data_IF_815353115283
#
_entry.id   IF_815353115283
#
_cell.length_a   1.000
_cell.length_b   1.000
_cell.length_c   1.000
_cell.angle_alpha   90.00
_cell.angle_beta   90.00
_cell.angle_gamma   90.00
#
_symmetry.space_group_name_H-M   'P 1'
#
loop_
_entity.id
_entity.type
_entity.pdbx_description
1 polymer ?
#
# COMPACT_ATOMS: atom_id res chain seq x y z
N UNK A 1 -26.88 -49.39 -3.73
CA UNK A 1 -25.86 -48.57 -3.75
C UNK A 1 -25.93 -47.16 -4.50
N UNK A 2 -26.37 -46.34 -4.48
CA UNK A 2 -26.32 -45.11 -5.36
C UNK A 2 -24.90 -44.41 -5.39
N UNK A 3 -24.60 -43.76 -6.46
CA UNK A 3 -23.18 -42.74 -6.95
C UNK A 3 -23.34 -41.71 -7.31
N UNK A 4 -22.93 -40.82 -6.61
CA UNK A 4 -22.86 -39.46 -7.10
C UNK A 4 -21.83 -39.03 -7.27
N UNK A 5 -21.83 -37.57 -8.07
CA UNK A 5 -20.12 -36.78 -8.54
C UNK A 5 -21.22 -35.34 -8.42
N UNK A 6 -20.88 -35.09 -7.42
CA UNK A 6 -21.02 -33.23 -7.53
C UNK A 6 -19.57 -32.52 -6.95
N UNK A 7 -19.93 -31.21 -6.74
CA UNK A 7 -19.37 -30.19 -6.64
C UNK A 7 -19.65 -29.48 -5.35
N UNK A 8 -18.96 -29.57 -4.44
CA UNK A 8 -19.28 -29.16 -3.29
C UNK A 8 -18.51 -27.79 -2.51
N UNK A 9 -19.24 -26.45 -2.37
CA UNK A 9 -18.71 -25.11 -2.39
C UNK A 9 -19.01 -24.68 -0.62
N UNK A 10 -18.33 -23.94 -0.25
CA UNK A 10 -18.53 -23.50 1.35
C UNK A 10 -17.74 -22.33 1.27
N UNK A 11 -18.02 -21.36 2.12
CA UNK A 11 -17.89 -19.79 2.48
C UNK A 11 -17.46 -20.02 4.01
N UNK A 12 -16.33 -19.59 3.99
CA UNK A 12 -15.67 -19.50 5.23
C UNK A 12 -16.25 -18.02 5.79
N UNK A 13 -16.83 -17.86 6.71
CA UNK A 13 -18.26 -16.98 7.03
C UNK A 13 -17.02 -15.70 8.22
N UNK A 14 -15.57 -15.82 7.89
CA UNK A 14 -14.67 -14.98 9.38
C UNK A 14 -13.98 -13.96 7.82
N UNK A 15 -13.08 -15.09 6.46
CA UNK A 15 -12.61 -14.42 5.72
C UNK A 15 -13.88 -14.42 4.55
N UNK A 16 -14.99 -14.75 4.54
CA UNK A 16 -15.84 -14.65 3.02
C UNK A 16 -15.21 -15.80 1.91
N UNK A 17 -13.79 -16.38 1.93
CA UNK A 17 -13.35 -17.36 1.39
C UNK A 17 -14.07 -18.05 0.55
N UNK A 18 -14.21 -18.77 -0.69
CA UNK A 18 -14.59 -20.04 -1.07
C UNK A 18 -13.38 -21.20 -1.23
N UNK A 19 -14.08 -22.22 -0.47
CA UNK A 19 -13.87 -23.56 -0.82
C UNK A 19 -14.43 -24.28 -1.55
N UNK A 20 -14.21 -24.76 -2.50
CA UNK A 20 -14.64 -25.63 -3.57
C UNK A 20 -13.70 -26.70 -4.00
N UNK A 21 -14.74 -28.15 -4.46
CA UNK A 21 -13.65 -29.22 -4.94
C UNK A 21 -15.18 -30.21 -4.84
N UNK A 22 -14.41 -30.99 -6.01
CA UNK A 22 -15.37 -32.24 -6.25
C UNK A 22 -15.47 -33.38 -5.09
N UNK A 23 -16.33 -33.76 -5.01
CA UNK A 23 -17.05 -34.53 -4.11
C UNK A 23 -17.82 -35.73 -5.03
N UNK A 24 -17.65 -37.07 -4.70
CA UNK A 24 -18.34 -38.15 -5.09
C UNK A 24 -18.75 -39.30 -3.19
N UNK A 25 -20.21 -39.64 -3.79
CA UNK A 25 -20.46 -39.67 -2.26
C UNK A 25 -21.22 -41.58 -3.04
N UNK A 26 -21.17 -42.16 -2.26
CA UNK A 26 -21.48 -43.82 -2.55
C UNK A 26 -22.32 -44.06 -1.59
N UNK A 27 -23.58 -43.91 -1.61
CA UNK A 27 -24.54 -44.23 0.07
C UNK A 27 -25.11 -45.54 -0.77
N UNK A 28 -25.52 -46.17 0.40
CA UNK A 28 -25.81 -47.52 0.67
C UNK A 28 -27.16 -46.89 1.36
N UNK A 29 -28.14 -47.82 0.55
CA UNK A 29 -29.72 -47.45 0.52
C UNK A 29 -30.61 -48.55 0.90
N UNK A 30 -31.01 -48.66 1.88
CA UNK A 30 -31.74 -50.15 2.83
C UNK A 30 -33.13 -50.72 1.54
N UNK A 31 -33.53 -51.45 2.31
CA UNK A 31 -35.38 -52.10 1.69
C UNK A 31 -35.91 -51.10 1.65
N UNK A 32 -36.13 -50.12 2.72
CA UNK A 32 -37.30 -49.38 3.29
C UNK A 32 -36.86 -47.76 2.22
N UNK A 33 -35.47 -48.21 1.71
CA UNK A 33 -35.07 -46.82 0.43
C UNK A 33 -34.57 -45.40 1.52
N UNK A 34 -34.32 -45.78 2.67
CA UNK A 34 -33.08 -45.12 3.61
C UNK A 34 -31.61 -44.78 3.20
N UNK A 35 -31.32 -44.18 3.37
CA UNK A 35 -29.72 -44.30 3.39
C UNK A 35 -29.31 -44.53 5.19
N UNK A 36 -28.63 -45.52 4.90
CA UNK A 36 -27.60 -46.48 5.84
C UNK A 36 -26.57 -46.16 5.78
N UNK A 37 -25.79 -45.83 5.11
CA UNK A 37 -24.22 -45.44 5.16
C UNK A 37 -24.02 -44.36 3.99
N UNK A 38 -23.09 -43.37 4.27
CA UNK A 38 -22.63 -42.95 2.88
C UNK A 38 -20.56 -43.14 3.19
N UNK A 39 -20.52 -43.13 2.35
CA UNK A 39 -19.16 -42.85 1.86
C UNK A 39 -18.79 -42.06 0.61
N UNK A 40 -17.59 -40.56 1.42
CA UNK A 40 -17.59 -39.60 0.45
C UNK A 40 -15.28 -39.50 0.35
N UNK A 41 -15.67 -39.38 -1.25
CA UNK A 41 -14.50 -39.40 -1.50
C UNK A 41 -14.14 -37.95 -2.16
N UNK A 42 -13.01 -37.57 -1.78
CA UNK A 42 -12.73 -35.88 -2.23
C UNK A 42 -11.25 -35.53 -1.81
N UNK A 43 -10.70 -34.93 -2.52
CA UNK A 43 -9.12 -35.12 -2.55
C UNK A 43 -8.69 -33.83 -1.16
N UNK A 44 -8.40 -34.59 0.01
CA UNK A 44 -7.82 -34.50 1.52
C UNK A 44 -6.97 -32.73 1.38
N UNK A 45 -6.07 -33.48 0.26
CA UNK A 45 -4.83 -32.41 0.68
C UNK A 45 -5.32 -31.18 -0.52
N UNK A 46 -5.69 -30.60 -1.14
CA UNK A 46 -6.61 -29.74 -1.68
C UNK A 46 -7.42 -28.94 -0.88
N UNK A 47 -8.55 -29.29 -0.58
CA UNK A 47 -9.78 -29.34 0.06
C UNK A 47 -8.41 -28.67 1.67
N UNK A 48 -8.25 -29.51 2.13
CA UNK A 48 -7.46 -29.11 3.27
C UNK A 48 -6.53 -27.42 2.79
N UNK A 49 -5.73 -27.65 1.50
CA UNK A 49 -5.28 -26.40 1.58
C UNK A 49 -6.25 -25.14 1.43
N UNK A 50 -6.89 -25.19 1.02
CA UNK A 50 -8.20 -24.30 0.71
C UNK A 50 -8.81 -23.93 1.83
N UNK A 51 -8.64 -24.79 2.66
CA UNK A 51 -9.51 -24.32 4.12
C UNK A 51 -8.59 -23.49 4.90
N UNK A 52 -7.09 -24.12 5.63
CA UNK A 52 -6.15 -23.49 5.74
C UNK A 52 -5.80 -21.83 4.88
N UNK A 53 -5.86 -22.58 3.94
CA UNK A 53 -5.30 -20.51 3.22
C UNK A 53 -6.97 -20.00 3.64
N UNK A 54 -7.78 -20.08 3.92
CA UNK A 54 -8.88 -19.35 3.84
C UNK A 54 -9.18 -18.82 5.89
N UNK A 55 -8.57 -19.68 6.46
CA UNK A 55 -8.02 -19.13 7.69
C UNK A 55 -6.67 -18.45 7.68
N UNK A 56 -5.41 -17.87 6.92
CA UNK A 56 -5.03 -17.05 6.95
C UNK A 56 -5.40 -15.34 7.15
N UNK A 57 -4.27 -14.90 7.22
CA UNK A 57 -4.39 -13.48 7.09
C UNK A 57 -4.18 -12.85 5.76
N UNK A 58 -5.10 -12.38 5.39
CA UNK A 58 -5.16 -11.74 4.07
C UNK A 58 -3.88 -10.29 3.93
N UNK A 59 -2.87 -10.86 3.12
CA UNK A 59 -2.25 -9.97 3.10
C UNK A 59 -2.28 -9.12 1.64
N UNK A 60 -2.40 -8.04 1.53
CA UNK A 60 -2.42 -6.93 0.27
C UNK A 60 -0.60 -6.30 -0.06
N UNK A 61 0.16 -7.14 0.57
CA UNK A 61 1.54 -6.39 0.31
C UNK A 61 2.61 -6.87 1.25
N UNK A 62 4.10 -6.45 0.98
CA UNK A 62 4.77 -7.02 1.71
C UNK A 62 5.50 -5.44 2.10
N UNK A 63 5.92 -5.36 3.29
CA UNK A 63 6.63 -4.37 4.06
C UNK A 63 8.18 -4.39 3.97
N UNK A 64 8.94 -3.62 3.17
CA UNK A 64 10.65 -3.75 3.85
C UNK A 64 11.15 -2.02 4.19
N UNK A 65 12.04 -2.70 5.04
CA UNK A 65 12.84 -1.23 5.82
C UNK A 65 13.81 -1.14 5.08
N UNK A 66 14.31 -1.82 3.84
CA UNK A 66 15.31 -1.03 2.52
C UNK A 66 14.81 -1.54 1.69
N UNK A 67 14.70 -0.69 0.74
CA UNK A 67 14.37 -0.82 -0.70
C UNK A 67 14.71 0.61 -1.82
N UNK A 68 15.47 0.57 -2.65
CA UNK A 68 15.93 1.64 -3.72
C UNK A 68 14.84 2.45 -3.93
N UNK A 69 13.47 2.70 -4.02
CA UNK A 69 12.53 3.63 -3.75
C UNK A 69 13.06 4.37 -2.36
N UNK A 70 12.96 4.01 -1.43
CA UNK A 70 13.46 4.44 0.25
C UNK A 70 14.91 5.90 -0.31
N UNK A 71 15.72 4.85 -1.01
CA UNK A 71 16.90 5.85 -1.21
C UNK A 71 16.67 7.37 -2.25
N UNK A 72 15.55 6.60 -3.30
CA UNK A 72 15.20 8.21 -3.83
C UNK A 72 14.29 8.77 -2.97
N UNK A 73 13.80 8.58 -2.21
CA UNK A 73 12.68 9.42 -1.24
C UNK A 73 13.77 10.05 -0.59
N UNK A 74 14.78 9.65 0.09
CA UNK A 74 15.86 10.27 0.73
C UNK A 74 17.14 11.23 -0.36
N UNK A 75 16.82 11.18 -0.98
CA UNK A 75 17.59 12.10 -2.29
C UNK A 75 16.29 13.29 -2.69
N UNK A 76 15.15 13.10 -2.55
CA UNK A 76 14.31 13.90 -2.69
C UNK A 76 14.04 15.19 -1.37
N UNK A 77 14.32 14.31 -0.56
CA UNK A 77 14.31 15.06 0.99
C UNK A 77 15.70 16.11 1.46
N UNK A 78 17.01 15.47 0.24
CA UNK A 78 18.17 16.52 0.36
C UNK A 78 17.90 17.19 -0.25
N UNK A 79 17.43 16.99 -0.96
CA UNK A 79 17.10 18.23 -2.10
C UNK A 79 16.33 19.57 -1.48
N UNK A 80 15.43 19.51 -1.07
CA UNK A 80 14.68 19.78 0.30
C UNK A 80 15.68 20.75 0.73
N UNK A 81 16.29 19.97 1.61
CA UNK A 81 17.06 20.48 2.77
C UNK A 81 18.20 21.13 2.28
N UNK A 82 18.52 21.32 0.45
CA UNK A 82 19.41 21.97 0.09
C UNK A 82 18.79 23.36 -0.41
N UNK A 83 17.76 23.15 -0.73
CA UNK A 83 17.07 24.17 -1.43
C UNK A 83 16.94 23.74 -3.14
N UNK A 84 17.12 22.89 -3.61
CA UNK A 84 17.22 22.97 -4.76
C UNK A 84 15.49 22.19 -5.55
N UNK A 85 14.68 23.01 -5.66
CA UNK A 85 13.45 22.14 -6.13
C UNK A 85 13.64 21.51 -7.43
N UNK A 86 14.64 22.08 -8.55
CA UNK A 86 14.58 21.35 -9.71
C UNK A 86 15.86 19.99 -9.74
N UNK A 87 16.42 19.84 -8.51
CA UNK A 87 17.03 18.15 -8.48
C UNK A 87 15.83 17.33 -7.75
N UNK A 88 14.80 18.04 -6.88
CA UNK A 88 13.88 17.13 -6.37
C UNK A 88 12.73 16.80 -7.06
N UNK A 89 12.58 17.55 -8.33
CA UNK A 89 11.75 17.33 -9.57
C UNK A 89 12.07 16.11 -10.64
N UNK A 90 13.39 15.83 -10.39
CA UNK A 90 13.98 14.72 -11.50
C UNK A 90 13.55 13.44 -11.07
N UNK A 91 12.97 13.23 -9.95
CA UNK A 91 12.42 11.81 -9.08
C UNK A 91 10.88 11.67 -9.30
N UNK A 92 10.35 12.70 -10.25
CA UNK A 92 8.78 12.43 -10.14
C UNK A 92 9.09 12.29 -11.46
N UNK A 93 7.71 12.26 -11.86
CA UNK A 93 6.85 11.71 -13.66
C UNK A 93 6.09 12.53 -13.50
N UNK A 94 6.79 12.89 -15.07
CA UNK A 94 6.15 14.08 -15.68
C UNK A 94 4.15 14.36 -15.44
N UNK A 95 3.79 13.20 -15.20
CA UNK A 95 2.26 13.04 -14.88
C UNK A 95 1.96 12.83 -13.96
N UNK A 96 3.35 13.16 -12.46
CA UNK A 96 3.22 12.79 -11.67
C UNK A 96 1.57 13.88 -10.60
N UNK A 97 1.13 13.23 -9.76
CA UNK A 97 -0.15 13.76 -8.82
C UNK A 97 0.15 14.47 -7.77
N UNK A 98 -0.02 15.62 -7.16
CA UNK A 98 0.41 15.87 -5.73
C UNK A 98 -1.01 16.15 -4.88
N UNK A 99 -0.89 15.84 -3.60
CA UNK A 99 -2.26 15.80 -2.56
C UNK A 99 -1.99 16.82 -1.15
N UNK A 100 -2.35 17.51 -0.95
CA UNK A 100 -2.38 17.71 0.48
C UNK A 100 -3.44 17.46 1.66
N UNK A 101 -3.62 16.70 2.48
CA UNK A 101 -4.39 16.37 3.05
C UNK A 101 -4.86 17.49 3.93
N UNK A 102 -5.98 18.00 4.79
CA UNK A 102 -5.78 19.22 5.62
C UNK A 102 -6.73 20.42 5.22
N UNK A 103 -6.37 20.45 3.73
CA UNK A 103 -6.32 22.16 3.15
C UNK A 103 -7.69 22.06 1.83
N UNK A 104 -8.43 20.94 2.42
CA UNK A 104 -9.75 21.22 1.37
C UNK A 104 -9.64 21.03 -0.30
N UNK A 105 -10.31 20.73 -1.10
CA UNK A 105 -10.50 20.54 -2.18
C UNK A 105 -9.30 21.30 -3.09
N UNK A 106 -8.81 22.44 -2.54
CA UNK A 106 -7.80 23.63 -3.12
C UNK A 106 -6.12 22.97 -3.39
N UNK A 107 -5.77 21.62 -2.61
CA UNK A 107 -4.82 21.09 -2.64
C UNK A 107 -4.69 19.72 -3.56
N UNK A 108 -5.47 18.97 -4.59
CA UNK A 108 -5.99 18.47 -4.93
C UNK A 108 -5.27 18.19 -6.17
N UNK A 109 -4.96 16.69 -6.74
CA UNK A 109 -4.46 16.88 -8.09
C UNK A 109 -3.90 17.78 -8.93
N UNK A 110 -2.41 18.32 -8.20
CA UNK A 110 -1.88 19.10 -8.58
C UNK A 110 -0.65 18.65 -9.09
N UNK A 111 -0.12 19.24 -10.38
CA UNK A 111 0.89 18.73 -11.23
C UNK A 111 1.99 18.98 -10.65
N UNK A 112 3.40 18.58 -11.21
CA UNK A 112 4.80 18.84 -11.10
C UNK A 112 4.95 20.12 -11.12
N UNK A 113 4.48 20.69 -12.10
CA UNK A 113 4.67 22.84 -12.05
C UNK A 113 4.30 23.27 -11.02
N UNK A 114 3.30 23.09 -10.40
CA UNK A 114 2.29 23.97 -9.04
C UNK A 114 3.30 23.10 -8.16
N UNK A 115 3.94 21.81 -8.08
CA UNK A 115 4.85 21.24 -6.92
C UNK A 115 5.92 21.91 -6.59
N UNK A 116 6.63 22.29 -7.68
CA UNK A 116 8.07 23.02 -8.26
C UNK A 116 7.69 24.36 -7.58
N UNK A 117 6.47 25.40 -7.85
CA UNK A 117 6.67 26.67 -7.34
C UNK A 117 6.26 26.88 -5.83
N UNK A 118 5.42 25.69 -5.49
CA UNK A 118 5.26 25.62 -3.76
C UNK A 118 6.41 25.10 -3.13
N UNK A 119 7.60 24.34 -3.70
CA UNK A 119 8.73 24.07 -3.13
C UNK A 119 9.74 25.30 -3.23
N UNK A 120 9.98 26.07 -4.64
CA UNK A 120 10.11 27.44 -4.67
C UNK A 120 9.96 28.26 -3.78
N UNK A 121 8.60 28.45 -3.47
CA UNK A 121 8.16 29.22 -2.61
C UNK A 121 8.37 28.79 -0.91
N UNK A 122 8.35 27.70 -0.74
CA UNK A 122 9.18 27.18 0.81
C UNK A 122 10.51 27.36 0.60
N UNK A 123 10.87 27.32 -0.02
CA UNK A 123 12.66 27.54 -0.04
C UNK A 123 12.79 28.94 0.16
N UNK A 124 12.13 30.00 -0.32
CA UNK A 124 12.15 31.58 -0.32
C UNK A 124 12.13 32.23 0.57
N UNK A 125 11.40 31.09 1.59
CA UNK A 125 10.74 31.58 2.97
C UNK A 125 11.13 31.37 4.31
N UNK A 126 12.37 30.53 3.76
CA UNK A 126 13.00 29.90 5.11
C UNK A 126 14.93 30.27 4.74
N UNK A 127 15.92 30.43 5.74
CA UNK A 127 16.91 29.86 5.65
C UNK A 127 17.71 28.72 5.85
N UNK A 128 17.00 28.08 6.89
CA UNK A 128 17.43 26.44 7.02
C UNK A 128 16.07 25.55 7.09
N UNK A 129 16.20 24.68 6.40
CA UNK A 129 15.23 23.14 6.28
C UNK A 129 16.08 21.96 6.80
N UNK A 130 15.43 20.89 8.08
CA UNK A 130 16.34 19.81 8.10
C UNK A 130 14.52 18.90 8.23
N UNK A 131 14.72 18.11 7.53
CA UNK A 131 14.23 16.44 7.99
C UNK A 131 14.91 15.92 8.51
N UNK A 132 14.21 15.58 9.28
CA UNK A 132 14.45 14.43 10.59
C UNK A 132 13.66 13.37 10.65
N UNK A 133 14.29 12.17 10.53
CA UNK A 133 13.09 11.05 9.66
C UNK A 133 12.70 10.51 11.46
N UNK A 134 11.44 10.30 11.23
CA UNK A 134 10.58 9.50 12.67
C UNK A 134 11.16 8.20 12.18
N UNK A 135 11.39 6.96 13.43
CA UNK A 135 11.49 6.00 12.74
C UNK A 135 12.13 5.48 11.69
N UNK A 136 12.05 4.81 10.67
CA UNK A 136 12.22 4.47 9.11
C UNK A 136 11.32 4.70 8.07
N UNK A 137 11.36 5.06 6.71
CA UNK A 137 10.67 4.49 5.60
C UNK A 137 10.30 3.34 5.53
N UNK A 138 8.83 2.88 5.42
CA UNK A 138 8.07 1.72 5.13
C UNK A 138 8.14 1.64 3.51
N UNK A 139 8.86 0.67 2.92
CA UNK A 139 8.07 0.45 1.52
C UNK A 139 7.13 -0.44 1.17
N UNK A 140 6.32 -0.60 0.67
CA UNK A 140 5.20 -1.23 0.83
C UNK A 140 4.76 -1.59 -0.60
N UNK A 141 4.96 -3.05 -1.07
CA UNK A 141 4.66 -3.34 -2.27
C UNK A 141 2.97 -4.21 -1.97
N UNK A 142 2.52 -3.44 -2.36
CA UNK A 142 0.79 -4.06 -3.23
C UNK A 142 0.25 -5.35 -4.29
N UNK A 143 0.10 -5.91 -3.55
CA UNK A 143 -0.09 -7.60 -4.26
C UNK A 143 -1.60 -7.86 -5.09
N UNK A 144 -2.46 -6.80 -4.25
CA UNK A 144 -3.81 -6.78 -4.93
C UNK A 144 -4.12 -5.54 -5.51
N UNK A 145 -5.30 -5.36 -6.43
CA UNK A 145 -5.49 -4.18 -6.38
C UNK A 145 -4.80 -3.70 -7.75
N UNK A 146 -4.06 -2.51 -8.09
CA UNK A 146 -3.62 -1.55 -9.43
C UNK A 146 -2.50 -2.24 -8.83
N UNK A 147 -1.93 -2.86 -7.41
CA UNK A 147 -0.72 -3.22 -7.25
C UNK A 147 0.44 -1.81 -7.17
N UNK A 148 1.54 -2.19 -7.23
CA UNK A 148 2.68 -0.83 -7.25
C UNK A 148 3.17 -0.89 -5.70
N UNK A 149 4.16 0.39 -6.18
CA UNK A 149 5.08 -0.03 -4.56
C UNK A 149 4.50 1.91 -3.97
N UNK A 150 4.26 2.18 -2.64
CA UNK A 150 4.33 3.03 -1.99
C UNK A 150 5.09 3.11 -0.49
N UNK A 151 6.03 4.26 -0.47
CA UNK A 151 6.69 4.68 0.63
C UNK A 151 5.87 5.36 1.17
N UNK A 152 5.90 5.13 2.85
CA UNK A 152 5.43 5.75 3.76
C UNK A 152 6.64 6.63 4.73
N UNK A 153 6.20 7.16 4.85
CA UNK A 153 7.60 8.18 5.65
C UNK A 153 6.92 9.17 6.68
N UNK A 154 7.54 9.52 7.92
CA UNK A 154 7.18 10.41 8.98
C UNK A 154 8.54 11.46 9.10
N UNK A 155 8.32 12.50 9.03
CA UNK A 155 9.43 13.35 9.26
C UNK A 155 8.88 14.58 10.62
N UNK A 156 10.22 14.92 11.28
CA UNK A 156 10.39 15.86 12.11
C UNK A 156 10.86 17.27 11.10
N UNK A 157 10.21 18.00 10.37
CA UNK A 157 10.67 18.92 9.97
C UNK A 157 11.26 20.23 10.37
N UNK A 158 12.25 20.73 10.86
CA UNK A 158 13.05 22.23 11.17
C UNK A 158 13.04 23.02 10.43
N UNK A 159 12.65 24.18 10.44
CA UNK A 159 13.21 25.40 9.14
C UNK A 159 13.21 26.54 10.07
N UNK A 160 13.97 27.40 9.94
CA UNK A 160 14.07 29.06 10.59
C UNK A 160 14.01 29.67 9.32
N UNK A 161 12.90 30.97 9.86
CA UNK A 161 12.25 31.55 9.18
C UNK A 161 12.79 33.10 8.76
N UNK A 162 12.99 33.24 7.11
CA UNK A 162 13.84 34.13 6.09
C UNK A 162 13.40 35.19 7.24
N UNK A 163 11.71 35.72 7.36
CA UNK A 163 11.53 36.46 8.07
C UNK A 163 11.47 37.01 9.57
N UNK A 164 11.25 36.97 10.40
CA UNK A 164 11.61 36.48 11.88
C UNK A 164 12.91 36.02 12.26
N UNK A 165 13.68 34.98 11.61
CA UNK A 165 14.89 34.11 12.24
C UNK A 165 14.41 33.44 13.43
N UNK A 166 13.06 33.25 13.65
CA UNK A 166 12.71 32.13 14.67
C UNK A 166 12.70 30.51 13.86
N UNK A 167 13.32 29.63 14.64
CA UNK A 167 13.24 28.36 14.52
C UNK A 167 11.68 28.07 14.64
N UNK A 168 11.05 26.61 13.91
CA UNK A 168 10.11 26.19 14.00
C UNK A 168 9.57 24.60 13.66
N UNK A 169 9.34 23.56 14.37
CA UNK A 169 9.16 22.25 13.84
C UNK A 169 7.88 21.73 13.86
N UNK A 170 7.60 21.46 12.29
CA UNK A 170 6.25 20.89 12.07
C UNK A 170 6.40 18.96 12.43
N UNK A 171 5.35 18.46 12.16
CA UNK A 171 5.58 16.78 11.89
C UNK A 171 4.48 16.52 10.43
N UNK A 172 5.17 15.54 9.65
CA UNK A 172 4.95 15.49 8.37
C UNK A 172 5.01 13.79 8.11
N UNK A 173 4.09 13.77 7.55
CA UNK A 173 3.80 12.52 6.72
C UNK A 173 3.65 12.46 5.31
N UNK A 174 4.42 11.78 4.35
CA UNK A 174 4.50 11.54 3.54
C UNK A 174 4.59 10.04 2.76
N UNK A 175 3.65 9.83 1.55
CA UNK A 175 3.13 8.68 1.04
C UNK A 175 3.45 9.38 -0.78
N UNK A 176 3.99 8.17 -0.88
CA UNK A 176 4.78 7.91 -2.56
C UNK A 176 4.39 7.04 -3.13
N UNK A 177 3.99 7.12 -4.27
CA UNK A 177 3.76 5.88 -5.01
C UNK A 177 4.68 5.79 -5.98
N UNK A 178 5.01 4.65 -6.65
CA UNK A 178 5.86 4.81 -7.73
C UNK A 178 5.56 4.23 -8.79
N UNK A 179 6.38 4.31 -10.05
CA UNK A 179 6.20 3.43 -11.43
C UNK A 179 7.23 2.72 -11.47
N UNK A 180 7.37 1.56 -12.28
CA UNK A 180 8.26 0.85 -12.46
C UNK A 180 9.69 1.26 -12.67
N UNK A 181 9.84 2.16 -13.48
CA UNK A 181 11.04 3.14 -13.96
C UNK A 181 11.85 3.83 -12.80
N UNK A 182 11.17 4.09 -11.51
CA UNK A 182 11.65 4.50 -10.15
C UNK A 182 11.28 6.12 -9.98
N UNK A 183 10.03 6.32 -10.75
CA UNK A 183 9.62 7.78 -10.48
C UNK A 183 8.38 7.73 -10.13
N UNK A 184 8.54 8.65 -9.04
CA UNK A 184 7.43 9.05 -8.40
C UNK A 184 5.91 9.88 -9.00
N UNK A 185 5.21 8.85 -9.34
CA UNK A 185 3.68 9.17 -9.25
C UNK A 185 3.11 10.01 -8.46
N UNK A 186 2.77 9.67 -7.57
CA UNK A 186 1.48 10.42 -6.75
C UNK A 186 2.81 10.77 -5.11
N UNK A 187 2.23 11.74 -5.10
CA UNK A 187 2.50 11.95 -3.60
C UNK A 187 1.43 12.84 -2.63
N UNK A 188 1.21 12.36 -1.31
CA UNK A 188 -0.09 12.90 -0.49
C UNK A 188 1.06 13.39 0.95
N UNK A 189 0.71 14.43 0.84
CA UNK A 189 1.22 15.21 1.82
C UNK A 189 0.41 15.79 3.28
N UNK A 190 0.57 14.87 4.80
CA UNK A 190 0.03 15.40 5.83
C UNK A 190 1.01 16.52 6.41
N UNK A 191 0.48 17.48 7.32
CA UNK A 191 0.66 17.91 8.09
C UNK A 191 0.41 18.36 9.45
N UNK A 192 0.82 18.32 10.43
CA UNK A 192 0.21 18.84 11.61
C UNK A 192 -0.10 20.14 12.26
#
# INVERSE_FOLDING_TARGET
WTLDWMTFTGINKMSGDTVSGPLHTANYVNEDGKIEMTVNYYDRESIGAQIQESFGMHRNGRIYDEHPYIEILKEVVAGWEAGDADAMATHFADDCTFHRLGDGDGYRDKDLAFRKESWSAGIATTTSRKMNVYGYPDAINYQKGEGGWEILSWWNHTFVSAETGEEDTVFLHLSHSFNNDGKITREVLWVD
#
